data_IF_979682081624
#
_entry.id   IF_979682081624
#
_cell.length_a   1.000
_cell.length_b   1.000
_cell.length_c   1.000
_cell.angle_alpha   90.00
_cell.angle_beta   90.00
_cell.angle_gamma   90.00
#
_symmetry.space_group_name_H-M   'P 1'
#
loop_
_entity.id
_entity.type
_entity.pdbx_description
1 polymer ?
#
# COMPACT_ATOMS: atom_id res chain seq x y z
N UNK A 1 -6.53 -8.62 -17.91
CA UNK A 1 -6.15 -7.65 -17.40
C UNK A 1 -4.84 -7.86 -16.33
N UNK A 2 -3.44 -6.49 -16.58
CA UNK A 2 -2.18 -6.53 -16.16
C UNK A 2 -2.11 -6.92 -14.58
N UNK A 3 -3.06 -7.70 -13.81
CA UNK A 3 -3.01 -8.11 -12.13
C UNK A 3 -2.66 -9.60 -12.01
N UNK A 4 -1.42 -9.97 -12.23
CA UNK A 4 -1.15 -11.51 -12.22
C UNK A 4 -1.37 -12.05 -10.62
N UNK A 5 -1.32 -11.22 -9.86
CA UNK A 5 -1.04 -11.85 -8.13
C UNK A 5 -2.78 -11.72 -8.06
N UNK A 6 -3.51 -11.08 -8.41
CA UNK A 6 -5.10 -11.08 -8.06
C UNK A 6 -5.59 -11.97 -9.17
N UNK A 7 -5.02 -12.39 -10.41
CA UNK A 7 -5.56 -13.04 -11.35
C UNK A 7 -5.27 -14.72 -10.98
N UNK A 8 -3.65 -15.22 -10.01
CA UNK A 8 -4.07 -16.32 -9.58
C UNK A 8 -4.69 -16.82 -8.47
N UNK A 9 -4.81 -15.54 -7.46
CA UNK A 9 -5.35 -15.91 -6.12
C UNK A 9 -7.01 -15.92 -6.35
N UNK A 10 -8.01 -15.04 -7.38
CA UNK A 10 -9.01 -15.39 -8.37
C UNK A 10 -9.22 -16.73 -8.50
N UNK A 11 -8.51 -17.29 -9.05
CA UNK A 11 -8.69 -18.83 -9.94
C UNK A 11 -8.79 -19.58 -8.44
N UNK A 12 -8.63 -19.49 -7.68
CA UNK A 12 -8.82 -20.49 -6.31
C UNK A 12 -10.04 -20.90 -6.04
N UNK A 13 -10.32 -21.74 -6.17
CA UNK A 13 -11.97 -22.46 -4.76
C UNK A 13 -11.92 -21.36 -3.64
N UNK A 14 -13.08 -20.75 -3.86
CA UNK A 14 -13.46 -19.98 -2.61
C UNK A 14 -14.02 -20.83 -1.18
N UNK A 15 -12.58 -20.85 -0.12
CA UNK A 15 -13.42 -21.30 1.33
C UNK A 15 -14.28 -21.32 2.03
N UNK A 16 -15.30 -22.70 2.19
CA UNK A 16 -16.68 -22.42 2.79
C UNK A 16 -16.86 -22.16 4.47
N UNK A 17 -15.65 -21.89 5.00
CA UNK A 17 -15.92 -20.87 6.39
C UNK A 17 -15.65 -19.98 6.36
N UNK A 18 -16.14 -19.02 7.25
CA UNK A 18 -16.67 -17.89 7.16
C UNK A 18 -15.34 -16.70 6.96
N UNK A 19 -14.58 -17.57 8.23
CA UNK A 19 -13.19 -16.78 7.96
C UNK A 19 -12.11 -16.91 7.17
N UNK A 20 -12.23 -17.81 6.62
CA UNK A 20 -11.69 -18.44 5.38
C UNK A 20 -11.65 -17.19 4.40
N UNK A 21 -13.23 -17.92 4.33
CA UNK A 21 -13.87 -17.00 3.15
C UNK A 21 -13.20 -15.14 3.29
N UNK A 22 -13.43 -14.50 4.31
CA UNK A 22 -13.52 -13.67 4.28
C UNK A 22 -11.25 -13.02 4.08
N UNK A 23 -10.71 -14.42 4.78
CA UNK A 23 -9.03 -13.93 4.62
C UNK A 23 -9.02 -13.92 3.15
N UNK A 24 -9.77 -14.86 2.17
CA UNK A 24 -9.21 -15.06 0.92
C UNK A 24 -10.17 -13.48 0.44
N UNK A 25 -11.29 -12.87 0.31
CA UNK A 25 -11.53 -11.44 0.32
C UNK A 25 -10.77 -10.75 0.13
N UNK A 26 -10.20 -10.52 1.35
CA UNK A 26 -9.41 -9.45 1.82
C UNK A 26 -7.64 -9.57 1.00
N UNK A 27 -7.45 -11.14 0.75
CA UNK A 27 -6.29 -11.22 0.16
C UNK A 27 -6.14 -10.74 -1.30
N UNK A 28 -7.27 -10.59 -2.01
CA UNK A 28 -7.95 -10.10 -3.05
C UNK A 28 -8.10 -9.16 -3.64
N UNK A 29 -8.74 -8.25 -2.51
CA UNK A 29 -8.47 -7.10 -2.41
C UNK A 29 -6.95 -6.17 -2.46
N UNK A 30 -5.94 -7.21 -1.48
CA UNK A 30 -4.88 -6.81 -1.30
C UNK A 30 -4.09 -6.79 -2.89
N UNK A 31 -4.13 -8.00 -3.22
CA UNK A 31 -3.28 -8.20 -4.16
C UNK A 31 -3.50 -7.32 -5.44
N UNK A 32 -4.95 -7.07 -5.50
CA UNK A 32 -5.22 -6.10 -6.53
C UNK A 32 -4.84 -4.82 -6.26
N UNK A 33 -4.71 -4.10 -5.41
CA UNK A 33 -4.44 -3.07 -5.06
C UNK A 33 -2.88 -2.72 -5.06
N UNK A 34 -1.97 -4.46 -4.99
CA UNK A 34 -0.53 -4.60 -4.96
C UNK A 34 -0.25 -4.40 -6.35
N UNK A 35 -0.87 -5.26 -7.07
CA UNK A 35 -0.74 -5.09 -9.02
C UNK A 35 -0.94 -4.15 -9.67
N UNK A 36 -1.90 -3.31 -9.27
CA UNK A 36 -1.66 -1.44 -9.53
C UNK A 36 -0.74 -0.97 -8.74
N UNK A 37 -0.26 -1.25 -8.07
CA UNK A 37 1.43 -0.69 -7.37
C UNK A 37 2.16 -0.32 -7.70
N UNK A 38 2.52 -2.35 -8.64
CA UNK A 38 3.79 -2.42 -9.65
C UNK A 38 3.44 -1.85 -10.76
N UNK A 39 2.01 -2.22 -11.32
CA UNK A 39 1.91 -1.43 -12.82
C UNK A 39 2.41 0.36 -12.69
N UNK A 40 1.94 0.97 -11.88
CA UNK A 40 2.09 2.97 -11.61
C UNK A 40 4.06 2.58 -11.58
N UNK A 41 4.25 1.69 -10.64
CA UNK A 41 5.56 2.39 -10.14
C UNK A 41 6.58 1.90 -11.38
N UNK A 42 6.27 0.96 -11.64
CA UNK A 42 6.88 0.73 -13.33
C UNK A 42 6.86 1.90 -14.47
N UNK A 43 5.86 2.29 -14.23
CA UNK A 43 5.10 3.31 -15.34
C UNK A 43 6.00 4.57 -15.52
N UNK A 44 6.32 5.30 -14.03
CA UNK A 44 7.01 6.11 -13.52
C UNK A 44 8.40 6.10 -13.54
N UNK A 45 8.93 4.32 -14.19
CA UNK A 45 10.42 4.39 -14.22
C UNK A 45 11.32 4.08 -12.50
N UNK A 46 10.15 3.74 -11.87
CA UNK A 46 10.56 3.52 -10.14
C UNK A 46 10.83 2.09 -9.56
N UNK A 47 11.56 1.33 -9.62
CA UNK A 47 11.82 0.24 -8.82
C UNK A 47 11.20 -0.25 -7.52
N UNK A 48 10.90 -1.47 -7.03
CA UNK A 48 10.04 -1.11 -5.81
C UNK A 48 11.15 -1.18 -4.81
N UNK A 49 12.40 -0.73 -5.37
CA UNK A 49 13.66 -0.44 -4.21
C UNK A 49 13.98 1.01 -4.18
N UNK A 50 13.79 1.74 -4.96
CA UNK A 50 13.60 3.23 -5.25
C UNK A 50 12.43 3.21 -4.59
N UNK A 51 10.99 3.34 -4.72
CA UNK A 51 9.51 3.27 -4.25
C UNK A 51 10.11 3.70 -2.46
N UNK A 52 10.85 1.99 -1.65
CA UNK A 52 10.75 2.59 -0.45
C UNK A 52 12.01 3.26 -0.13
N UNK A 53 12.99 4.09 -0.67
CA UNK A 53 13.49 5.21 -0.37
C UNK A 53 13.12 6.61 -0.68
N UNK A 54 11.94 6.37 -1.72
CA UNK A 54 11.06 7.74 -2.12
C UNK A 54 10.01 7.69 -0.55
N UNK A 55 9.37 6.86 -0.30
CA UNK A 55 8.56 6.45 0.47
C UNK A 55 8.88 6.98 2.30
N UNK A 56 10.10 6.47 2.36
CA UNK A 56 11.47 7.12 3.62
C UNK A 56 11.14 8.73 3.79
N UNK A 57 12.20 9.07 2.22
CA UNK A 57 12.29 10.42 2.26
C UNK A 57 11.07 11.70 2.56
N UNK A 58 9.80 11.09 1.99
CA UNK A 58 8.87 11.42 2.23
C UNK A 58 8.52 11.69 3.92
N UNK A 59 8.71 10.91 4.56
CA UNK A 59 8.52 11.10 6.18
C UNK A 59 7.72 10.11 6.47
N UNK A 60 7.11 9.23 5.96
CA UNK A 60 6.28 8.25 6.27
C UNK A 60 6.52 7.25 6.96
N UNK A 61 7.79 6.93 6.54
CA UNK A 61 7.95 5.60 7.83
C UNK A 61 9.37 6.21 7.95
N UNK A 62 10.00 5.59 8.97
CA UNK A 62 11.79 5.50 9.53
C UNK A 62 12.38 4.99 8.07
N UNK A 63 13.35 5.28 7.41
CA UNK A 63 14.76 4.81 7.12
C UNK A 63 14.98 3.25 7.82
N UNK A 64 15.49 3.56 8.98
CA UNK A 64 15.90 2.21 9.11
C UNK A 64 15.04 0.93 9.75
N UNK A 65 13.68 1.27 9.46
CA UNK A 65 11.94 0.15 9.50
C UNK A 65 12.61 -0.23 8.14
N UNK A 66 12.59 0.53 7.29
CA UNK A 66 12.53 0.00 5.49
C UNK A 66 13.66 -0.93 5.58
N UNK A 67 15.23 -0.05 5.92
CA UNK A 67 16.22 -1.07 5.60
C UNK A 67 16.07 -2.32 6.31
N UNK A 68 15.92 -2.36 7.61
CA UNK A 68 15.73 -3.88 8.28
C UNK A 68 14.85 -4.47 7.63
N UNK A 69 13.51 -4.10 7.25
CA UNK A 69 12.16 -5.05 7.03
C UNK A 69 12.28 -5.27 5.45
N UNK A 70 13.25 -4.69 5.09
CA UNK A 70 13.43 -5.33 3.26
C UNK A 70 14.85 -5.68 3.14
N UNK A 71 15.46 -5.77 4.06
CA UNK A 71 16.71 -6.46 3.83
C UNK A 71 17.71 -5.87 2.75
N UNK A 72 17.80 -4.00 3.36
CA UNK A 72 19.06 -3.01 2.19
C UNK A 72 20.60 -3.38 3.04
N UNK A 73 21.23 -3.45 1.83
CA UNK A 73 22.81 -3.04 2.69
C UNK A 73 22.57 -1.55 2.63
N UNK A 74 23.76 -0.66 2.97
CA UNK A 74 23.84 0.49 3.15
C UNK A 74 24.32 1.02 1.81
N UNK A 75 25.27 -0.07 0.84
CA UNK A 75 25.15 0.56 -0.23
C UNK A 75 24.39 0.39 -1.25
N UNK A 76 23.54 -0.33 -1.01
CA UNK A 76 21.97 -0.53 -2.17
C UNK A 76 21.01 0.32 -1.65
N UNK A 77 20.72 1.05 -0.53
CA UNK A 77 20.64 2.24 -0.02
C UNK A 77 20.94 3.40 -0.87
N UNK A 78 22.47 3.94 -0.07
CA UNK A 78 22.91 4.82 -1.18
C UNK A 78 22.61 4.87 -2.72
N UNK A 79 22.97 3.91 -4.05
CA UNK A 79 22.97 3.57 -4.40
C UNK A 79 21.25 3.81 -5.09
N UNK A 80 20.29 3.85 -4.94
CA UNK A 80 19.05 4.05 -4.75
C UNK A 80 18.45 5.57 -4.80
N UNK A 81 19.13 5.91 -3.62
CA UNK A 81 19.47 7.19 -3.28
C UNK A 81 20.24 8.18 -4.31
N UNK A 82 21.43 8.32 -4.99
CA UNK A 82 22.19 8.56 -5.53
C UNK A 82 21.12 8.34 -7.13
N UNK A 83 20.55 7.63 -7.77
CA UNK A 83 19.73 7.31 -8.75
C UNK A 83 18.52 7.96 -9.21
N UNK A 84 18.13 8.31 -7.62
CA UNK A 84 17.16 9.02 -7.39
C UNK A 84 17.29 10.59 -7.46
N UNK A 85 18.48 11.11 -6.92
CA UNK A 85 18.96 12.37 -7.32
C UNK A 85 19.43 12.76 -8.32
N UNK A 86 19.91 11.92 -8.80
CA UNK A 86 20.42 12.02 -10.43
C UNK A 86 19.22 12.67 -11.36
N UNK A 87 17.87 11.99 -11.09
CA UNK A 87 16.64 12.04 -11.53
C UNK A 87 16.34 13.64 -11.21
N UNK A 88 16.60 14.33 -10.13
CA UNK A 88 16.21 15.09 -9.26
C UNK A 88 14.86 14.89 -8.25
N UNK A 89 14.57 13.98 -8.05
CA UNK A 89 13.51 13.26 -7.40
C UNK A 89 14.20 13.65 -6.10
N UNK A 90 15.14 13.64 -5.44
CA UNK A 90 15.79 13.65 -4.14
C UNK A 90 17.15 14.76 -4.42
N UNK A 91 17.37 15.37 -3.06
CA UNK A 91 18.13 15.65 -2.98
C UNK A 91 19.74 15.20 -2.88
N UNK A 92 20.96 15.85 -2.94
CA UNK A 92 21.95 14.89 -2.53
C UNK A 92 22.30 14.54 -1.20
N UNK A 93 21.05 15.34 -0.48
CA UNK A 93 21.08 15.02 1.29
C UNK A 93 20.04 13.79 0.97
N UNK A 94 19.44 13.13 0.55
CA UNK A 94 18.62 12.16 0.22
C UNK A 94 17.29 12.87 0.56
N UNK A 95 16.88 13.83 0.76
CA UNK A 95 15.55 14.83 0.96
C UNK A 95 15.01 14.87 0.01
N UNK A 96 13.15 14.70 0.30
CA UNK A 96 12.20 15.14 -1.52
C UNK A 96 12.42 16.25 -1.79
N UNK A 97 12.23 16.30 -2.93
CA UNK A 97 13.10 17.94 -4.28
C UNK A 97 10.84 17.59 -3.68
N UNK A 98 10.34 18.87 -4.93
CA UNK A 98 9.12 19.32 -4.87
C UNK A 98 9.14 18.73 -6.23
N UNK A 99 9.92 18.29 -7.30
CA UNK A 99 9.79 17.21 -8.17
C UNK A 99 9.44 15.47 -7.74
N UNK A 100 10.42 15.35 -6.76
CA UNK A 100 10.20 13.80 -5.80
C UNK A 100 8.21 14.13 -5.28
N UNK A 101 8.08 15.74 -4.69
CA UNK A 101 6.66 14.99 -3.97
C UNK A 101 5.70 14.95 -5.39
N UNK A 102 6.35 15.31 -6.59
CA UNK A 102 4.96 15.43 -7.38
C UNK A 102 4.79 13.74 -7.66
N UNK A 103 5.74 13.46 -7.97
CA UNK A 103 5.98 12.06 -8.41
C UNK A 103 5.11 11.07 -7.59
N UNK A 104 5.35 11.22 -6.36
CA UNK A 104 5.08 10.44 -5.18
C UNK A 104 3.34 10.57 -5.23
N UNK A 105 2.65 12.18 -5.04
CA UNK A 105 1.71 12.67 -5.13
C UNK A 105 0.69 11.57 -6.59
N UNK A 106 1.20 11.85 -7.82
CA UNK A 106 0.90 11.33 -8.93
C UNK A 106 0.71 9.50 -8.66
N UNK A 107 1.78 8.93 -7.79
CA UNK A 107 1.80 7.58 -7.86
C UNK A 107 0.46 7.11 -6.50
N UNK A 108 0.21 7.92 -5.57
CA UNK A 108 -0.63 7.74 -4.59
C UNK A 108 -2.04 7.47 -5.24
N UNK A 109 -2.04 8.92 -6.15
CA UNK A 109 -3.79 9.15 -6.56
C UNK A 109 -3.96 7.78 -7.73
N UNK A 110 -3.08 7.95 -8.53
CA UNK A 110 -2.81 6.74 -9.66
C UNK A 110 -3.30 5.24 -8.92
N UNK A 111 -2.57 4.78 -8.10
CA UNK A 111 -2.67 3.82 -7.15
C UNK A 111 -4.23 3.47 -6.62
N UNK A 112 -4.73 4.60 -5.83
CA UNK A 112 -6.35 5.34 -5.19
C UNK A 112 -7.06 4.83 -6.44
N UNK A 113 -7.10 5.66 -7.34
CA UNK A 113 -7.82 5.43 -8.81
C UNK A 113 -7.87 3.91 -8.82
N UNK A 114 -7.03 3.59 -9.13
CA UNK A 114 -6.76 2.19 -9.77
C UNK A 114 -7.67 1.04 -9.06
N UNK A 115 -7.60 1.07 -7.51
CA UNK A 115 -7.57 0.34 -6.42
C UNK A 115 -9.36 0.41 -6.41
N UNK A 116 -9.66 2.26 -6.35
CA UNK A 116 -11.17 1.93 -6.75
C UNK A 116 -12.11 0.95 -7.27
N UNK A 117 -11.32 0.87 -9.05
CA UNK A 117 -12.01 -0.08 -9.29
C UNK A 117 -12.49 -1.10 -9.19
N UNK A 118 -12.25 -1.97 -7.80
CA UNK A 118 -12.81 -3.37 -7.51
C UNK A 118 -13.99 -3.12 -6.45
N UNK A 119 -14.25 -1.52 -6.35
CA UNK A 119 -15.33 -1.10 -5.73
C UNK A 119 -16.65 -0.83 -6.63
N UNK A 120 -16.68 -0.65 -7.82
CA UNK A 120 -16.88 0.05 -8.91
C UNK A 120 -18.34 -0.79 -8.87
N UNK A 121 -18.68 -1.66 -9.03
CA UNK A 121 -20.23 -2.48 -8.82
C UNK A 121 -21.20 -2.37 -7.76
N UNK A 122 -20.47 -1.56 -6.43
CA UNK A 122 -21.43 -1.25 -5.24
C UNK A 122 -21.79 -0.17 -5.47
N UNK A 123 -23.08 -0.25 -4.74
CA UNK A 123 -23.87 1.29 -4.13
C UNK A 123 -23.01 1.68 -2.74
N UNK A 124 -23.08 2.99 -3.15
CA UNK A 124 -22.75 3.93 -1.58
C UNK A 124 -22.82 2.97 -0.39
N UNK A 125 -24.29 2.80 -0.11
CA UNK A 125 -24.80 2.11 1.17
C UNK A 125 -24.42 0.76 1.37
N UNK A 126 -23.99 -0.21 -0.24
CA UNK A 126 -22.93 -1.41 0.05
C UNK A 126 -21.59 -1.07 0.43
N UNK A 127 -20.85 -0.18 0.17
CA UNK A 127 -19.64 0.13 0.41
C UNK A 127 -20.02 0.30 2.21
N UNK A 128 -20.64 1.16 2.76
CA UNK A 128 -20.72 1.89 3.99
C UNK A 128 -20.65 0.36 4.75
N UNK A 129 -22.06 -0.46 4.24
CA UNK A 129 -22.03 -1.32 5.03
C UNK A 129 -20.58 -2.49 5.16
N UNK A 130 -19.79 -3.02 4.10
CA UNK A 130 -18.53 -3.05 4.03
C UNK A 130 -17.57 -2.43 5.36
N UNK A 131 -17.37 -1.33 5.40
CA UNK A 131 -16.97 -0.91 6.18
C UNK A 131 -17.21 -1.03 7.34
N UNK A 132 -18.51 -0.54 8.06
CA UNK A 132 -19.49 -0.94 9.48
C UNK A 132 -18.67 -2.48 9.79
N UNK A 133 -18.63 -3.63 9.22
CA UNK A 133 -19.03 -4.69 9.17
C UNK A 133 -16.79 -5.28 9.37
N UNK A 134 -16.58 -4.46 8.61
CA UNK A 134 -14.94 -4.72 8.42
C UNK A 134 -13.61 -4.09 10.11
N UNK A 135 -14.64 -3.19 9.71
CA UNK A 135 -13.83 -2.09 11.26
C UNK A 135 -13.88 -2.47 12.11
N UNK A 136 -14.54 -3.55 13.14
CA UNK A 136 -14.95 -4.36 14.59
C UNK A 136 -14.04 -5.18 14.15
N UNK A 137 -13.98 -6.24 13.21
CA UNK A 137 -13.07 -6.88 12.84
C UNK A 137 -11.49 -6.73 12.56
N UNK A 138 -11.02 -5.82 12.23
CA UNK A 138 -9.99 -4.97 11.96
C UNK A 138 -9.41 -4.43 13.96
N UNK A 139 -10.38 -3.85 14.77
CA UNK A 139 -9.63 -3.24 15.98
C UNK A 139 -9.70 -5.04 16.61
N UNK A 140 -10.28 -5.91 16.49
CA UNK A 140 -9.93 -7.70 16.86
C UNK A 140 -8.73 -8.06 16.60
N UNK A 141 -8.59 -7.63 15.26
CA UNK A 141 -7.11 -8.06 14.88
C UNK A 141 -5.91 -7.43 15.83
N UNK A 142 -6.35 -5.92 15.49
CA UNK A 142 -5.55 -5.33 16.04
C UNK A 142 -5.12 -5.53 17.49
N UNK A 143 -6.11 -5.75 18.78
CA UNK A 143 -6.34 -5.76 19.97
C UNK A 143 -5.45 -7.19 20.11
N UNK A 144 -4.95 -8.00 18.94
CA UNK A 144 -5.22 -9.52 19.23
C UNK A 144 -3.09 -9.18 19.40
N UNK A 145 -2.41 -7.87 19.22
CA UNK A 145 -0.89 -7.67 18.78
C UNK A 145 -0.08 -8.45 18.22
N UNK A 146 -0.47 -9.40 17.71
CA UNK A 146 0.57 -10.11 16.87
C UNK A 146 0.61 -8.81 15.50
N UNK A 147 0.58 -7.68 15.33
CA UNK A 147 0.54 -6.84 14.54
C UNK A 147 1.41 -5.71 14.81
N UNK A 148 2.70 -5.73 14.13
CA UNK A 148 3.90 -4.22 14.50
C UNK A 148 2.97 -3.41 14.55
N UNK A 149 3.31 -2.39 15.78
CA UNK A 149 3.00 -0.97 15.72
C UNK A 149 2.75 0.17 14.99
N UNK A 150 3.89 0.09 13.75
CA UNK A 150 4.24 0.55 12.41
C UNK A 150 4.44 -0.24 11.50
N UNK A 151 3.71 -0.11 10.64
CA UNK A 151 3.44 -0.75 9.22
C UNK A 151 3.21 0.48 7.76
N UNK A 152 4.17 0.11 6.92
CA UNK A 152 4.63 1.02 6.13
C UNK A 152 3.42 0.76 5.16
N UNK A 153 1.99 0.50 5.10
CA UNK A 153 0.80 0.33 4.76
C UNK A 153 -0.32 1.57 5.37
N UNK A 154 0.13 2.66 5.98
CA UNK A 154 -0.54 3.90 6.28
C UNK A 154 -1.40 3.86 6.99
N UNK A 155 -2.22 2.36 7.52
CA UNK A 155 -3.31 2.37 8.44
C UNK A 155 -2.84 3.03 9.70
N UNK A 156 -3.73 4.01 10.27
CA UNK A 156 -3.62 5.05 11.41
C UNK A 156 -4.68 4.36 11.90
N UNK A 157 -4.08 3.66 12.98
CA UNK A 157 -5.15 2.94 14.40
C UNK A 157 -6.01 4.12 14.76
N UNK A 158 -6.01 5.30 14.71
CA UNK A 158 -6.86 6.31 15.59
C UNK A 158 -7.60 6.82 14.39
N UNK A 159 -7.55 6.27 12.97
CA UNK A 159 -9.29 5.70 12.08
C UNK A 159 -10.38 5.18 12.70
N UNK A 160 -9.53 3.68 13.60
CA UNK A 160 -10.42 3.13 13.65
C UNK A 160 -11.42 2.99 14.42
N UNK A 161 -11.82 4.33 15.11
CA UNK A 161 -12.69 5.03 16.22
C UNK A 161 -14.24 5.45 15.64
N UNK A 162 -13.88 5.32 13.67
CA UNK A 162 -15.02 5.25 13.15
C UNK A 162 -15.45 4.71 11.93
N UNK A 163 -16.72 4.11 12.28
CA UNK A 163 -16.55 2.52 11.34
C UNK A 163 -17.79 3.27 9.98
N UNK A 164 -17.57 4.48 9.64
CA UNK A 164 -18.50 4.57 8.09
C UNK A 164 -17.25 4.75 6.87
N UNK A 165 -17.82 4.61 6.00
CA UNK A 165 -16.62 4.76 4.90
C UNK A 165 -16.52 5.93 4.00
N UNK A 166 -17.11 7.54 4.78
CA UNK A 166 -17.20 8.64 4.63
C UNK A 166 -17.61 9.14 3.11
N UNK A 167 -18.75 8.53 2.18
CA UNK A 167 -18.50 8.93 1.16
C UNK A 167 -19.45 10.25 0.87
#
# INVERSE_FOLDING_TARGET
>A
DGRPLFAANSALPWPETPVAALWHATTLLREHRGDGHVATLLSEGLSGRESNVLHAAAGSVPTEFIKRSRDYTDEEWTSCVEALAARGLLTAAGTLTDSGQAIKDRIENCTDAMALTALRDLADDEVERLFVALTPLTRLVVAGGDLPAATPMGLRRDELDDDSAHL
#
